data_IF_923108624065
#
_entry.id   IF_923108624065
#
_cell.length_a   1.000
_cell.length_b   1.000
_cell.length_c   1.000
_cell.angle_alpha   90.00
_cell.angle_beta   90.00
_cell.angle_gamma   90.00
#
_symmetry.space_group_name_H-M   'P 1'
#
loop_
_entity.id
_entity.type
_entity.pdbx_description
1 polymer ?
#
# COMPACT_ATOMS: atom_id res chain seq x y z
N UNK A 1 -6.83 24.08 -41.05
CA UNK A 1 -6.73 22.39 -41.82
C UNK A 1 -7.10 22.00 -40.34
N UNK A 2 -8.36 21.25 -39.94
CA UNK A 2 -8.42 20.39 -38.63
C UNK A 2 -8.08 18.79 -39.12
N UNK A 3 -6.91 18.46 -38.52
CA UNK A 3 -5.99 17.50 -38.63
C UNK A 3 -6.86 16.39 -38.32
N UNK A 4 -7.54 15.49 -39.61
CA UNK A 4 -7.96 14.23 -39.78
C UNK A 4 -7.51 13.32 -38.44
N UNK A 5 -7.96 13.52 -37.07
CA UNK A 5 -7.65 11.91 -36.67
C UNK A 5 -8.07 10.65 -37.09
N UNK A 6 -6.71 10.01 -36.94
CA UNK A 6 -6.92 8.90 -37.46
C UNK A 6 -7.70 7.89 -36.05
N UNK A 7 -8.96 7.79 -36.38
CA UNK A 7 -9.53 7.21 -34.95
C UNK A 7 -9.13 5.35 -35.21
N UNK A 8 -8.90 4.61 -36.74
CA UNK A 8 -8.36 3.25 -36.76
C UNK A 8 -6.98 3.53 -35.98
N UNK A 9 -5.79 4.17 -36.47
CA UNK A 9 -4.23 4.39 -35.65
C UNK A 9 -4.52 4.56 -34.52
N UNK A 10 -5.54 5.49 -33.35
CA UNK A 10 -5.40 5.73 -32.14
C UNK A 10 -6.15 4.52 -31.39
N UNK A 11 -7.23 3.78 -32.30
CA UNK A 11 -7.56 2.60 -31.74
C UNK A 11 -6.82 1.76 -31.47
N UNK A 12 -5.52 1.61 -32.33
CA UNK A 12 -4.26 0.48 -32.40
C UNK A 12 -3.58 0.82 -31.51
N UNK A 13 -3.30 2.03 -31.26
CA UNK A 13 -2.32 2.58 -30.17
C UNK A 13 -3.28 2.33 -28.79
N UNK A 14 -4.34 2.51 -28.32
CA UNK A 14 -4.77 2.59 -27.15
C UNK A 14 -4.96 0.59 -26.86
N UNK A 15 -5.41 0.39 -27.64
CA UNK A 15 -5.03 -1.63 -28.00
C UNK A 15 -3.68 -1.81 -27.56
N UNK A 16 -2.40 -1.46 -28.02
CA UNK A 16 -1.16 -1.61 -27.38
C UNK A 16 -0.90 -1.08 -25.99
N UNK A 17 -1.48 -0.17 -25.61
CA UNK A 17 -1.10 0.27 -24.22
C UNK A 17 -1.79 -0.25 -23.05
N UNK A 18 -3.16 -0.90 -23.91
CA UNK A 18 -3.78 -1.98 -23.02
C UNK A 18 -3.04 -3.36 -22.42
N UNK A 19 -3.07 -3.76 -23.81
CA UNK A 19 -1.96 -5.08 -23.66
C UNK A 19 -0.68 -4.46 -23.15
N UNK A 20 -0.24 -3.59 -22.49
CA UNK A 20 1.21 -3.04 -22.36
C UNK A 20 0.78 -3.06 -20.78
N UNK A 21 -0.64 -2.47 -19.88
CA UNK A 21 -1.09 -2.19 -18.93
C UNK A 21 -1.20 -3.92 -18.37
N UNK A 22 -1.35 -4.41 -19.23
CA UNK A 22 -2.33 -5.67 -18.80
C UNK A 22 -0.65 -6.67 -18.37
N UNK A 23 -0.04 -6.78 -18.84
CA UNK A 23 1.94 -7.32 -19.12
C UNK A 23 2.31 -6.66 -17.87
N UNK A 24 2.09 -5.38 -17.24
CA UNK A 24 2.98 -5.09 -16.24
C UNK A 24 1.86 -5.35 -15.16
N UNK A 25 0.74 -5.90 -14.85
CA UNK A 25 -0.10 -6.64 -14.17
C UNK A 25 0.30 -7.68 -13.90
N UNK A 26 0.63 -8.23 -14.81
CA UNK A 26 0.85 -9.97 -14.72
C UNK A 26 2.29 -9.82 -13.43
N UNK A 27 3.43 -8.79 -14.04
CA UNK A 27 4.45 -9.18 -12.83
C UNK A 27 4.34 -8.98 -11.57
N UNK A 28 2.87 -8.47 -10.82
CA UNK A 28 2.46 -8.75 -9.74
C UNK A 28 1.66 -9.54 -9.66
N UNK A 29 1.45 -10.57 -10.23
CA UNK A 29 0.77 -11.79 -10.37
C UNK A 29 -0.74 -11.27 -9.96
N UNK A 30 -1.40 -10.63 -10.67
CA UNK A 30 -3.12 -10.60 -10.50
C UNK A 30 -3.39 -10.02 -11.31
N UNK A 31 -4.72 -10.16 -12.20
CA UNK A 31 -5.32 -10.08 -13.40
C UNK A 31 -5.81 -8.26 -12.98
N UNK A 32 -6.19 -7.36 -13.55
CA UNK A 32 -6.61 -5.81 -12.91
C UNK A 32 -8.06 -6.03 -13.53
N UNK A 33 -8.81 -5.05 -12.79
CA UNK A 33 -10.07 -4.87 -12.84
C UNK A 33 -10.37 -3.64 -13.87
N UNK A 34 -10.90 -3.36 -14.49
CA UNK A 34 -11.25 -1.28 -15.43
C UNK A 34 -10.59 -0.70 -14.31
N UNK A 35 -11.18 -0.48 -13.39
CA UNK A 35 -10.38 0.39 -12.46
C UNK A 35 -9.20 0.70 -12.38
N UNK A 36 -8.39 -0.52 -12.20
CA UNK A 36 -7.15 -0.52 -12.55
C UNK A 36 -6.15 -0.03 -13.61
N UNK A 37 -6.77 -0.90 -14.82
CA UNK A 37 -5.96 -0.66 -16.13
C UNK A 37 -6.67 0.47 -16.30
N UNK A 38 -7.70 1.48 -16.29
CA UNK A 38 -7.83 2.64 -16.17
C UNK A 38 -6.99 3.58 -15.60
N UNK A 39 -6.50 3.42 -14.39
CA UNK A 39 -5.73 4.30 -13.52
C UNK A 39 -4.16 3.82 -13.81
N UNK A 40 -3.80 2.88 -14.06
CA UNK A 40 -2.53 2.91 -14.62
C UNK A 40 -2.28 2.34 -16.47
N UNK A 41 -3.24 3.17 -16.90
CA UNK A 41 -2.91 3.11 -18.29
C UNK A 41 -2.15 4.42 -18.73
N UNK A 42 -0.90 4.48 -19.24
CA UNK A 42 -0.56 5.60 -19.29
C UNK A 42 -0.58 6.55 -20.73
N UNK A 43 -1.71 6.34 -21.25
CA UNK A 43 -2.49 6.96 -22.06
C UNK A 43 -3.89 7.56 -21.87
N UNK A 44 -3.92 8.85 -21.48
CA UNK A 44 -5.33 9.95 -21.35
C UNK A 44 -6.67 8.72 -21.82
N UNK A 45 -7.32 8.38 -21.61
CA UNK A 45 -8.66 7.24 -22.33
C UNK A 45 -9.76 7.72 -20.88
N UNK A 46 -11.06 7.72 -21.83
CA UNK A 46 -12.25 7.59 -21.01
C UNK A 46 -12.60 6.33 -20.82
N UNK A 47 -12.62 5.47 -19.19
CA UNK A 47 -13.01 4.22 -19.12
C UNK A 47 -14.17 3.59 -19.61
N UNK A 48 -15.19 4.71 -20.34
CA UNK A 48 -16.01 3.73 -21.21
C UNK A 48 -15.42 3.50 -22.84
N UNK A 49 -14.63 3.65 -23.32
CA UNK A 49 -13.44 3.99 -24.40
C UNK A 49 -12.77 2.84 -24.03
N UNK A 50 -11.70 2.36 -22.89
CA UNK A 50 -11.59 1.21 -22.49
C UNK A 50 -12.48 -0.02 -22.65
N UNK A 51 -13.33 0.24 -21.86
CA UNK A 51 -13.97 -1.00 -21.69
C UNK A 51 -14.38 -1.52 -23.31
N UNK A 52 -15.28 -0.73 -24.17
CA UNK A 52 -15.56 -1.29 -25.45
C UNK A 52 -14.17 -1.70 -26.31
N UNK A 53 -13.14 -1.04 -25.93
CA UNK A 53 -12.24 -2.01 -26.50
C UNK A 53 -11.78 -3.28 -26.04
N UNK A 54 -11.83 -3.37 -24.59
CA UNK A 54 -11.33 -4.65 -23.58
C UNK A 54 -12.51 -5.57 -24.18
N UNK A 55 -13.73 -5.13 -24.60
CA UNK A 55 -14.65 -6.47 -24.93
C UNK A 55 -14.63 -6.77 -26.62
N UNK A 56 -14.16 -6.14 -27.40
CA UNK A 56 -13.54 -5.89 -28.95
C UNK A 56 -12.75 -6.92 -28.43
N UNK A 57 -11.28 -6.69 -27.53
CA UNK A 57 -10.18 -7.69 -27.30
C UNK A 57 -10.83 -9.55 -26.70
N UNK A 58 -11.45 -9.18 -26.01
CA UNK A 58 -12.06 -10.55 -25.48
C UNK A 58 -12.95 -11.49 -26.59
N UNK A 59 -13.82 -10.28 -27.94
CA UNK A 59 -14.30 -11.29 -28.80
C UNK A 59 -13.32 -12.33 -29.93
N UNK A 60 -12.05 -11.33 -29.69
CA UNK A 60 -10.68 -11.73 -30.50
C UNK A 60 -9.58 -12.95 -29.66
N UNK A 61 -10.50 -13.12 -28.50
CA UNK A 61 -9.71 -13.90 -27.41
C UNK A 61 -7.83 -13.48 -27.12
N UNK A 62 -7.87 -12.24 -27.90
CA UNK A 62 -6.43 -11.66 -27.31
C UNK A 62 -6.12 -11.14 -25.77
N UNK A 63 -7.48 -10.75 -25.15
CA UNK A 63 -7.65 -10.49 -23.83
C UNK A 63 -8.99 -11.52 -23.17
N UNK A 64 -8.78 -12.06 -21.82
CA UNK A 64 -9.70 -12.72 -21.28
C UNK A 64 -9.98 -12.03 -20.29
N UNK A 65 -11.50 -12.34 -19.75
CA UNK A 65 -12.54 -11.64 -18.67
C UNK A 65 -12.87 -12.90 -18.13
N UNK A 66 -12.38 -12.49 -16.35
CA UNK A 66 -12.73 -13.31 -14.91
C UNK A 66 -14.03 -13.08 -14.29
N UNK A 67 -14.41 -13.54 -14.01
CA UNK A 67 -16.04 -13.09 -12.69
C UNK A 67 -14.87 -13.57 -11.26
N UNK A 68 -15.02 -12.46 -10.50
CA UNK A 68 -15.12 -13.09 -9.14
C UNK A 68 -16.49 -13.59 -8.41
N UNK A 69 -16.38 -14.93 -8.52
CA UNK A 69 -18.13 -15.15 -7.95
C UNK A 69 -18.00 -15.24 -6.44
N UNK A 70 -16.96 -15.16 -5.50
CA UNK A 70 -17.15 -15.10 -4.14
C UNK A 70 -17.23 -13.90 -3.18
N UNK A 71 -17.86 -12.95 -4.04
CA UNK A 71 -18.08 -12.15 -2.52
C UNK A 71 -19.24 -12.31 -1.51
N UNK A 72 -20.38 -13.61 -1.71
CA UNK A 72 -20.94 -13.97 -0.74
C UNK A 72 -20.57 -14.48 0.57
N UNK A 73 -18.84 -15.27 0.27
CA UNK A 73 -18.61 -15.33 1.86
C UNK A 73 -18.07 -14.15 2.72
N UNK A 74 -17.78 -12.97 2.08
CA UNK A 74 -17.31 -12.09 2.30
C UNK A 74 -18.39 -10.80 3.09
N UNK A 75 -19.41 -10.72 2.96
CA UNK A 75 -20.41 -10.27 3.40
C UNK A 75 -20.93 -10.97 4.87
N UNK A 76 -20.68 -12.53 4.91
CA UNK A 76 -20.63 -13.05 6.14
C UNK A 76 -19.61 -12.31 7.22
N UNK A 77 -18.39 -12.46 6.73
CA UNK A 77 -17.00 -11.63 7.57
C UNK A 77 -16.95 -10.22 7.86
N UNK A 78 -17.66 -9.73 7.07
CA UNK A 78 -17.63 -8.28 7.07
C UNK A 78 -18.70 -7.88 8.90
N UNK A 79 -19.98 -8.61 8.28
CA UNK A 79 -20.76 -8.58 9.00
C UNK A 79 -20.62 -8.93 10.76
N UNK A 80 -19.53 -10.32 10.42
CA UNK A 80 -19.54 -11.18 11.81
C UNK A 80 -18.33 -9.69 12.76
N UNK A 81 -17.09 -9.23 12.13
CA UNK A 81 -16.21 -8.23 12.39
C UNK A 81 -16.08 -6.93 12.63
N UNK A 82 -17.41 -6.57 12.39
CA UNK A 82 -17.94 -5.50 12.74
C UNK A 82 -18.25 -5.14 14.22
N UNK A 83 -17.23 -5.30 14.80
CA UNK A 83 -16.69 -4.88 16.27
C UNK A 83 -17.15 -3.57 16.83
N UNK A 84 -18.18 -2.97 16.96
CA UNK A 84 -18.97 -2.18 17.23
C UNK A 84 -18.63 -2.37 18.85
N UNK A 85 -17.07 -2.48 19.19
CA UNK A 85 -16.66 -2.05 20.63
C UNK A 85 -17.06 -0.81 21.16
N UNK A 86 -18.00 -0.51 21.41
CA UNK A 86 -18.70 1.35 21.75
C UNK A 86 -18.53 1.51 23.08
N UNK A 87 -17.11 0.87 23.75
CA UNK A 87 -17.15 1.36 25.36
C UNK A 87 -15.52 1.96 24.43
N UNK A 88 -15.19 3.68 24.68
CA UNK A 88 -14.44 4.57 24.40
C UNK A 88 -15.01 4.91 23.02
N UNK A 89 -15.50 6.47 22.98
CA UNK A 89 -15.90 6.95 22.02
C UNK A 89 -14.43 7.49 20.71
N UNK A 90 -14.34 6.23 20.18
CA UNK A 90 -13.21 6.16 19.00
C UNK A 90 -13.89 5.52 18.28
N UNK A 91 -14.87 5.96 17.41
CA UNK A 91 -15.46 5.28 15.90
C UNK A 91 -14.27 5.61 14.87
N UNK A 92 -13.03 4.61 15.13
CA UNK A 92 -12.82 4.16 14.07
C UNK A 92 -12.88 3.00 13.79
N UNK A 93 -14.06 3.18 12.50
CA UNK A 93 -14.96 2.34 11.62
C UNK A 93 -13.44 1.85 10.38
N UNK A 94 -12.83 0.63 10.87
CA UNK A 94 -11.78 0.33 9.88
C UNK A 94 -12.75 -0.69 9.01
N UNK A 95 -13.44 -0.17 8.72
CA UNK A 95 -14.06 -0.65 7.58
C UNK A 95 -13.32 -0.37 5.96
N UNK A 96 -11.87 -1.45 5.72
CA UNK A 96 -11.01 -1.56 4.85
C UNK A 96 -12.57 -2.08 3.76
N UNK A 97 -13.14 -0.72 3.05
CA UNK A 97 -14.35 -0.49 1.99
C UNK A 97 -13.74 -1.17 1.03
N UNK A 98 -13.27 -2.88 0.60
CA UNK A 98 -13.64 -3.44 -0.31
C UNK A 98 -14.28 -2.44 -0.75
N UNK A 99 -13.62 -1.86 -2.11
CA UNK A 99 -14.14 -0.60 -3.24
C UNK A 99 -14.97 -1.90 -4.64
N UNK A 100 -16.45 -1.10 -4.97
CA UNK A 100 -16.98 -1.58 -5.77
C UNK A 100 -16.59 -1.84 -7.37
N UNK A 101 -15.32 -1.72 -7.15
CA UNK A 101 -13.97 -2.15 -8.21
C UNK A 101 -13.83 -3.61 -7.82
N UNK A 102 -13.38 -3.89 -6.81
CA UNK A 102 -12.87 -5.16 -6.74
C UNK A 102 -14.08 -6.13 -6.90
N UNK A 103 -15.33 -6.24 -6.94
CA UNK A 103 -16.22 -6.66 -7.48
C UNK A 103 -16.32 -6.89 -8.49
N UNK A 104 -15.34 -5.84 -9.94
CA UNK A 104 -15.50 -6.21 -11.36
C UNK A 104 -15.07 -7.35 -11.80
N UNK A 105 -15.09 -7.13 -13.17
CA UNK A 105 -14.52 -7.84 -14.11
C UNK A 105 -13.28 -7.84 -13.80
N UNK A 106 -12.27 -8.73 -14.14
CA UNK A 106 -10.48 -8.73 -14.02
C UNK A 106 -10.86 -9.30 -15.08
N UNK A 107 -9.30 -8.50 -15.96
CA UNK A 107 -8.74 -9.13 -17.41
C UNK A 107 -7.64 -9.56 -17.41
N UNK A 108 -6.87 -10.81 -18.31
CA UNK A 108 -5.50 -11.03 -18.07
C UNK A 108 -5.52 -11.52 -19.44
N UNK A 109 -4.17 -11.48 -20.02
CA UNK A 109 -3.49 -11.85 -21.32
C UNK A 109 -4.38 -13.22 -21.72
N UNK A 110 -4.66 -13.35 -22.88
CA UNK A 110 -5.78 -14.68 -23.67
C UNK A 110 -4.52 -15.77 -23.35
N UNK A 111 -3.31 -15.64 -23.89
CA UNK A 111 -2.44 -16.32 -24.02
C UNK A 111 -2.07 -17.78 -22.43
N UNK A 112 -2.42 -17.06 -21.57
CA UNK A 112 -2.77 -17.30 -20.20
C UNK A 112 -3.37 -18.05 -19.77
N UNK A 113 -4.51 -18.34 -20.57
CA UNK A 113 -5.93 -18.87 -20.27
C UNK A 113 -5.68 -20.09 -20.88
N UNK A 114 -4.87 -20.13 -21.90
CA UNK A 114 -4.79 -21.68 -22.95
C UNK A 114 -3.33 -22.87 -22.08
N UNK A 115 -2.39 -21.55 -21.56
CA UNK A 115 -1.24 -22.83 -21.01
C UNK A 115 -1.87 -22.74 -19.67
N UNK A 116 -2.39 -22.37 -18.51
CA UNK A 116 -2.90 -22.74 -17.41
C UNK A 116 -4.25 -22.69 -16.83
N UNK A 117 -4.13 -23.90 -16.21
CA UNK A 117 -5.84 -24.33 -16.02
C UNK A 117 -6.47 -22.95 -15.80
N UNK A 118 -7.32 -22.76 -16.29
CA UNK A 118 -8.04 -20.61 -15.55
C UNK A 118 -8.72 -20.77 -14.32
N UNK A 119 -8.99 -22.24 -13.43
CA UNK A 119 -9.71 -22.65 -12.99
C UNK A 119 -8.33 -22.36 -11.22
N UNK A 120 -7.28 -22.87 -11.76
CA UNK A 120 -6.37 -22.93 -10.76
C UNK A 120 -5.46 -21.22 -10.67
N UNK A 121 -5.26 -20.14 -11.55
CA UNK A 121 -4.97 -19.04 -11.87
C UNK A 121 -6.31 -18.55 -10.42
N UNK A 122 -7.44 -18.54 -11.21
CA UNK A 122 -8.73 -17.83 -9.97
C UNK A 122 -8.49 -18.40 -8.95
N UNK A 123 -8.12 -19.62 -8.52
CA UNK A 123 -8.49 -19.90 -7.11
C UNK A 123 -6.93 -19.49 -6.53
N UNK A 124 -5.95 -19.60 -7.24
CA UNK A 124 -4.78 -18.61 -6.33
C UNK A 124 -5.10 -17.14 -6.03
N UNK A 125 -5.71 -16.82 -6.43
CA UNK A 125 -5.93 -15.19 -6.65
C UNK A 125 -7.31 -15.07 -5.48
N UNK A 126 -7.99 -15.69 -5.31
CA UNK A 126 -9.00 -16.16 -4.30
C UNK A 126 -8.51 -15.89 -3.09
N UNK A 127 -7.68 -17.19 -3.02
CA UNK A 127 -6.66 -17.30 -1.77
C UNK A 127 -5.58 -16.58 -1.40
N UNK A 128 -5.41 -15.95 -2.55
CA UNK A 128 -4.44 -14.51 -1.52
C UNK A 128 -5.60 -13.44 -1.30
N UNK A 129 -6.46 -13.33 -1.67
CA UNK A 129 -7.22 -12.24 -1.29
C UNK A 129 -7.80 -11.82 -0.12
N UNK A 130 -7.95 -13.75 0.74
CA UNK A 130 -8.59 -14.33 1.85
C UNK A 130 -7.33 -14.26 2.69
N UNK A 131 -6.36 -14.28 2.36
CA UNK A 131 -5.18 -14.26 2.99
C UNK A 131 -4.70 -12.92 3.31
N UNK A 132 -4.96 -11.91 2.35
CA UNK A 132 -4.79 -10.55 2.65
C UNK A 132 -5.58 -9.90 3.77
N UNK A 133 -6.97 -10.13 3.61
CA UNK A 133 -8.28 -10.10 4.65
C UNK A 133 -7.72 -10.51 5.92
N UNK A 134 -7.34 -11.68 5.94
CA UNK A 134 -7.42 -12.01 7.35
C UNK A 134 -6.13 -11.77 8.05
N UNK A 135 -4.78 -11.21 7.37
CA UNK A 135 -4.04 -10.47 7.78
C UNK A 135 -4.45 -9.02 8.04
N UNK A 136 -5.40 -7.98 7.69
CA UNK A 136 -5.70 -7.26 7.86
C UNK A 136 -7.25 -7.15 8.94
N UNK A 137 -7.57 -8.73 9.52
CA UNK A 137 -8.65 -8.32 10.13
C UNK A 137 -7.86 -9.48 11.36
N UNK A 138 -6.88 -8.91 11.79
CA UNK A 138 -6.12 -9.93 12.89
C UNK A 138 -6.58 -9.06 14.09
N UNK A 139 -6.42 -9.35 15.22
CA UNK A 139 -6.89 -8.15 16.31
C UNK A 139 -5.75 -7.50 16.54
N UNK A 140 -4.33 -8.75 16.33
CA UNK A 140 -3.23 -7.56 16.57
C UNK A 140 -3.01 -6.80 15.75
N UNK A 141 -2.98 -7.09 14.15
CA UNK A 141 -3.32 -5.37 13.43
C UNK A 141 -3.60 -4.19 13.73
N UNK A 142 -5.00 -4.70 14.08
CA UNK A 142 -6.15 -3.58 14.21
C UNK A 142 -5.81 -2.57 15.35
N UNK A 143 -5.26 -3.71 16.86
CA UNK A 143 -4.96 -2.91 18.02
C UNK A 143 -3.57 -1.91 17.44
N UNK A 144 -2.62 -2.54 16.63
CA UNK A 144 -1.27 -1.96 16.00
C UNK A 144 -2.13 -0.68 15.52
N UNK A 145 -2.77 -0.52 14.58
CA UNK A 145 -2.71 0.72 13.86
C UNK A 145 -3.95 1.67 14.87
N UNK A 146 -5.14 1.53 15.83
CA UNK A 146 -5.35 2.05 16.95
C UNK A 146 -4.63 2.59 17.50
N UNK A 147 -3.28 1.58 18.19
CA UNK A 147 -2.44 2.66 18.83
C UNK A 147 -1.67 3.57 18.55
N UNK A 148 -1.13 3.55 17.15
CA UNK A 148 -0.20 4.02 16.04
C UNK A 148 -1.47 5.47 15.49
N UNK A 149 -2.65 5.34 15.53
CA UNK A 149 -3.51 6.68 15.45
C UNK A 149 -3.33 7.75 16.53
N UNK A 150 -3.13 6.97 17.68
CA UNK A 150 -3.09 8.06 19.10
C UNK A 150 -1.96 8.67 19.28
N UNK A 151 -0.61 8.15 19.10
CA UNK A 151 0.73 8.65 18.62
C UNK A 151 0.65 9.99 18.15
N UNK A 152 1.31 11.11 18.65
CA UNK A 152 1.47 12.54 18.12
C UNK A 152 2.02 12.69 17.03
N UNK A 153 3.17 12.32 17.12
CA UNK A 153 4.00 12.26 16.01
C UNK A 153 3.65 11.31 14.06
N UNK A 154 2.33 10.54 14.83
CA UNK A 154 2.23 9.52 13.84
C UNK A 154 0.84 10.88 12.77
N UNK A 155 1.00 11.27 11.31
CA UNK A 155 0.26 11.97 10.35
C UNK A 155 -0.44 10.87 9.70
N UNK A 156 0.58 9.86 8.69
CA UNK A 156 0.14 9.34 7.81
C UNK A 156 0.61 7.41 8.09
N UNK A 157 -0.41 6.33 8.40
CA UNK A 157 0.33 5.00 8.30
C UNK A 157 -1.02 4.84 6.84
N UNK A 158 -0.10 4.47 5.69
CA UNK A 158 -0.55 4.06 4.47
C UNK A 158 -0.34 2.90 4.20
N UNK A 159 -1.07 1.32 4.34
CA UNK A 159 -0.73 0.43 3.48
C UNK A 159 -0.48 0.01 1.81
N UNK A 160 0.58 -0.34 1.94
CA UNK A 160 1.26 -0.59 0.77
C UNK A 160 1.54 -2.06 0.24
N UNK A 161 2.08 -2.18 -0.79
CA UNK A 161 2.49 -3.85 -1.51
C UNK A 161 1.19 -4.53 -1.64
N UNK A 162 1.61 -6.02 -1.52
CA UNK A 162 0.83 -6.67 -2.26
C UNK A 162 -0.42 -6.96 -1.16
N UNK A 163 -0.42 -6.97 -0.25
CA UNK A 163 -1.64 -6.61 0.84
C UNK A 163 -2.85 -5.47 0.71
N UNK A 164 -2.19 -4.22 0.33
CA UNK A 164 -3.10 -3.02 -0.61
C UNK A 164 -4.13 -3.31 -1.55
N UNK A 165 -3.14 -4.62 -2.66
CA UNK A 165 -3.53 -4.92 -3.66
C UNK A 165 -4.78 -6.39 -3.33
N UNK A 166 -4.93 -6.62 -2.03
CA UNK A 166 -5.73 -8.19 -1.79
C UNK A 166 -4.93 -9.14 -2.72
N UNK A 167 -3.60 -9.13 -2.70
CA UNK A 167 -2.88 -9.91 -3.66
C UNK A 167 -1.94 -11.00 -2.64
N UNK A 168 -1.56 -10.98 -1.44
CA UNK A 168 -0.39 -11.53 -0.62
C UNK A 168 -0.62 -12.84 -0.41
N UNK A 169 0.52 -13.62 -0.60
CA UNK A 169 0.90 -14.97 0.03
C UNK A 169 0.95 -15.13 1.22
N UNK A 170 0.96 -16.36 1.83
CA UNK A 170 1.04 -16.50 3.38
C UNK A 170 2.13 -15.94 3.80
N UNK A 171 3.28 -15.90 3.26
CA UNK A 171 4.73 -15.35 3.75
C UNK A 171 4.79 -13.66 4.03
N UNK A 172 3.90 -13.37 2.93
CA UNK A 172 4.18 -11.58 2.34
C UNK A 172 3.36 -10.93 3.91
N UNK A 173 4.92 -9.86 3.98
CA UNK A 173 4.42 -9.18 5.53
C UNK A 173 3.09 -7.85 4.84
N UNK A 174 2.57 -7.41 5.99
CA UNK A 174 2.38 -6.35 5.55
C UNK A 174 2.68 -4.85 5.70
N UNK A 175 3.37 -4.38 4.52
CA UNK A 175 4.20 -3.46 3.84
C UNK A 175 3.27 -1.68 4.50
N UNK A 176 4.05 -1.23 5.13
CA UNK A 176 3.34 0.09 5.53
C UNK A 176 3.93 1.56 5.30
N UNK A 177 3.92 2.15 4.67
CA UNK A 177 3.97 3.83 4.24
C UNK A 177 3.69 4.52 5.81
N UNK A 178 4.69 5.34 6.39
CA UNK A 178 4.57 6.21 7.64
C UNK A 178 5.20 7.76 7.19
N UNK A 179 3.99 8.31 7.31
CA UNK A 179 4.68 10.17 7.20
C UNK A 179 4.37 10.16 8.66
N UNK A 180 5.64 11.41 9.47
CA UNK A 180 5.86 11.21 10.43
C UNK A 180 5.23 13.14 10.92
N UNK A 181 4.73 13.69 11.90
CA UNK A 181 4.90 15.30 11.76
C UNK A 181 6.28 15.74 12.07
N UNK A 182 6.91 17.02 11.23
CA UNK A 182 7.87 18.00 11.11
C UNK A 182 8.81 17.64 12.29
N UNK A 183 9.97 16.78 11.91
CA UNK A 183 11.63 16.76 13.43
C UNK A 183 11.04 15.56 14.23
N UNK A 184 10.14 14.78 13.91
CA UNK A 184 9.70 13.66 14.91
C UNK A 184 9.66 12.44 13.79
N UNK A 185 10.43 12.11 12.99
CA UNK A 185 10.48 11.19 12.46
C UNK A 185 11.34 9.73 12.96
N UNK A 186 12.48 10.24 14.05
CA UNK A 186 12.87 9.05 14.59
C UNK A 186 12.35 9.12 15.86
N UNK A 187 11.82 9.81 17.00
CA UNK A 187 10.94 9.43 17.39
C UNK A 187 9.85 8.39 16.90
N UNK A 188 8.92 9.00 16.13
CA UNK A 188 7.79 8.09 15.66
C UNK A 188 8.17 6.99 15.13
N UNK A 189 9.40 6.79 14.47
CA UNK A 189 9.76 5.36 14.39
C UNK A 189 10.02 4.18 15.16
N UNK A 190 10.52 4.89 16.39
CA UNK A 190 11.06 4.48 17.71
C UNK A 190 10.02 3.86 18.47
N UNK A 191 8.81 4.87 18.41
CA UNK A 191 7.23 4.15 19.14
C UNK A 191 6.87 3.47 18.27
N UNK A 192 6.81 3.21 17.03
CA UNK A 192 6.07 2.11 16.03
C UNK A 192 6.92 1.19 16.23
N UNK A 193 8.03 1.13 15.86
CA UNK A 193 9.00 -0.53 16.53
C UNK A 193 8.44 -0.92 17.84
N UNK A 194 8.90 0.01 18.90
CA UNK A 194 8.37 -0.73 20.47
C UNK A 194 6.78 -1.29 19.58
N UNK A 195 6.46 -0.93 19.52
CA UNK A 195 4.76 -1.16 19.44
C UNK A 195 4.53 -2.66 18.95
N UNK A 196 5.34 -2.21 17.64
CA UNK A 196 5.27 -3.27 16.55
C UNK A 196 5.77 -4.50 17.12
N UNK A 197 7.10 -4.26 18.28
CA UNK A 197 7.76 -5.27 18.92
C UNK A 197 6.81 -6.12 20.05
N UNK A 198 5.89 -5.26 20.66
CA UNK A 198 4.98 -5.70 21.85
C UNK A 198 4.04 -6.59 21.51
N UNK A 199 3.64 -6.35 20.72
CA UNK A 199 2.66 -6.61 19.59
C UNK A 199 3.17 -7.89 19.01
N UNK A 200 4.37 -8.31 19.00
CA UNK A 200 5.19 -9.41 18.12
C UNK A 200 4.26 -9.47 16.63
N UNK A 201 4.26 -8.51 16.06
CA UNK A 201 3.88 -7.98 14.75
C UNK A 201 5.33 -7.79 14.12
N UNK A 202 6.38 -7.49 14.74
CA UNK A 202 7.75 -7.02 14.15
C UNK A 202 8.74 -8.57 13.79
N UNK A 203 8.60 -8.83 12.30
CA UNK A 203 9.81 -9.63 11.75
C UNK A 203 11.12 -9.76 12.56
N UNK A 204 11.58 -10.30 12.78
CA UNK A 204 13.06 -11.03 13.43
C UNK A 204 14.00 -10.96 11.96
N UNK A 205 14.95 -10.23 12.11
CA UNK A 205 15.98 -10.37 10.74
C UNK A 205 16.50 -11.71 10.57
N UNK A 206 15.72 -12.39 9.66
CA UNK A 206 16.88 -13.88 10.22
C UNK A 206 18.78 -13.36 9.55
N UNK A 207 19.20 -14.02 10.50
CA UNK A 207 20.43 -14.01 10.68
C UNK A 207 20.79 -15.18 9.52
N UNK A 208 22.19 -14.34 8.42
CA UNK A 208 22.52 -15.15 7.24
C UNK A 208 22.75 -16.75 8.12
N UNK A 209 23.53 -17.05 9.63
CA UNK A 209 23.48 -18.32 10.06
C UNK A 209 22.51 -18.63 9.91
N UNK A 210 22.30 -19.63 9.44
CA UNK A 210 21.04 -21.13 9.22
C UNK A 210 21.40 -21.78 10.30
N UNK A 211 21.69 -21.42 11.76
CA UNK A 211 21.37 -21.33 13.26
C UNK A 211 19.58 -20.96 13.71
N UNK A 212 18.54 -22.01 13.16
CA UNK A 212 17.31 -21.85 13.83
C UNK A 212 17.81 -22.06 15.66
N UNK A 213 18.32 -21.08 16.22
CA UNK A 213 17.96 -20.47 17.76
C UNK A 213 16.40 -20.90 18.32
N UNK A 214 16.47 -21.81 18.49
CA UNK A 214 15.38 -22.30 19.19
C UNK A 214 15.10 -21.27 20.77
N UNK A 215 14.15 -20.37 20.56
CA UNK A 215 13.87 -19.70 21.61
C UNK A 215 12.08 -20.75 22.19
N UNK A 216 13.19 -21.05 23.62
CA UNK A 216 12.37 -21.98 24.51
C UNK A 216 10.85 -21.63 24.64
N UNK A 217 9.97 -22.00 24.17
CA UNK A 217 8.69 -21.89 24.63
C UNK A 217 7.11 -22.06 23.30
N UNK A 218 7.18 -22.57 22.81
CA UNK A 218 5.86 -23.14 21.61
C UNK A 218 6.40 -24.74 21.39
N UNK A 219 4.93 -25.77 21.50
CA UNK A 219 5.39 -26.98 21.11
C UNK A 219 5.93 -27.43 19.92
N UNK A 220 6.97 -28.27 19.71
CA UNK A 220 7.89 -28.47 18.38
C UNK A 220 7.11 -29.62 17.82
N UNK A 221 6.07 -29.13 16.86
CA UNK A 221 5.50 -30.36 15.87
C UNK A 221 4.91 -29.18 14.58
N UNK A 222 6.15 -29.14 14.22
CA UNK A 222 5.85 -28.97 12.24
C UNK A 222 7.20 -28.60 11.79
N UNK A 223 7.71 -29.85 10.98
CA UNK A 223 8.95 -29.58 9.97
C UNK A 223 8.67 -28.08 8.94
N UNK A 224 9.58 -27.40 8.92
CA UNK A 224 10.19 -26.72 7.19
C UNK A 224 9.48 -25.30 6.94
N UNK A 225 10.15 -24.69 7.45
CA UNK A 225 10.10 -23.19 6.65
C UNK A 225 9.52 -21.77 8.20
N UNK A 226 10.52 -20.82 7.84
CA UNK A 226 10.55 -20.00 8.70
C UNK A 226 8.92 -19.07 8.04
N UNK A 227 7.98 -19.17 9.25
CA UNK A 227 6.59 -18.54 8.58
C UNK A 227 6.73 -17.15 9.36
N UNK A 228 6.54 -16.12 8.23
CA UNK A 228 6.60 -15.00 8.22
C UNK A 228 4.68 -14.93 7.92
N UNK A 229 4.35 -15.50 8.94
CA UNK A 229 2.67 -15.09 9.08
C UNK A 229 2.06 -13.79 9.55
N UNK A 230 1.71 -13.08 9.28
CA UNK A 230 1.11 -11.91 9.97
C UNK A 230 2.04 -10.46 10.47
N UNK A 231 3.07 -10.42 9.70
CA UNK A 231 4.04 -9.71 10.23
C UNK A 231 4.03 -8.07 9.55
N UNK A 232 4.37 -6.56 10.40
CA UNK A 232 4.04 -6.22 10.00
C UNK A 232 5.38 -5.46 9.24
N UNK A 233 5.61 -4.86 7.59
CA UNK A 233 7.40 -4.27 7.55
C UNK A 233 7.35 -2.53 7.39
N UNK A 234 8.06 -2.53 8.42
CA UNK A 234 7.80 -0.75 8.80
C UNK A 234 9.32 0.15 7.14
N UNK A 235 8.98 -0.03 5.84
CA UNK A 235 9.90 0.00 5.04
C UNK A 235 9.93 1.60 4.64
N UNK A 236 8.99 1.96 4.55
CA UNK A 236 9.00 3.60 4.61
C UNK A 236 8.56 4.58 5.60
N UNK A 237 9.89 5.65 5.62
CA UNK A 237 9.44 6.59 6.61
C UNK A 237 9.57 7.87 5.99
N UNK A 238 9.04 9.25 6.19
CA UNK A 238 8.82 10.33 5.61
C UNK A 238 8.56 11.54 6.98
N UNK A 239 9.05 12.14 6.94
CA UNK A 239 9.21 13.66 7.86
C UNK A 239 8.09 14.25 7.32
N UNK A 240 6.70 14.75 7.26
CA UNK A 240 6.24 16.29 6.87
C UNK A 240 7.58 17.29 6.30
N UNK A 241 7.89 17.65 6.70
CA UNK A 241 9.46 18.40 6.38
C UNK A 241 9.66 18.38 4.77
N UNK A 242 9.50 16.96 4.18
CA UNK A 242 9.87 16.59 3.21
C UNK A 242 9.62 15.34 2.44
N UNK A 243 8.06 15.23 1.69
CA UNK A 243 6.80 14.75 1.51
C UNK A 243 7.69 14.15 -0.16
N UNK A 244 8.43 14.85 -0.68
CA UNK A 244 9.01 14.93 -2.76
C UNK A 244 9.93 13.85 -2.62
N UNK A 245 9.36 12.70 -2.99
CA UNK A 245 9.73 11.77 -3.68
C UNK A 245 11.16 12.01 -4.67
N UNK A 246 12.39 11.66 -3.91
CA UNK A 246 13.72 11.84 -4.44
C UNK A 246 13.94 11.44 -6.03
N UNK A 247 13.76 12.43 -6.65
CA UNK A 247 14.18 12.43 -8.78
C UNK A 247 14.95 10.69 -8.97
N UNK A 248 15.47 10.65 -8.83
CA UNK A 248 16.15 9.26 -8.58
C UNK A 248 15.17 8.07 -8.50
N UNK A 249 14.14 7.87 -7.39
CA UNK A 249 13.42 7.05 -7.41
C UNK A 249 11.95 7.56 -7.95
N UNK A 250 11.80 8.44 -8.76
CA UNK A 250 10.66 8.84 -9.80
C UNK A 250 10.13 7.61 -10.63
N UNK A 251 9.92 6.45 -10.43
CA UNK A 251 9.59 5.75 -11.33
C UNK A 251 8.40 4.67 -11.84
N UNK A 252 8.24 4.19 -12.65
CA UNK A 252 7.13 3.56 -12.58
C UNK A 252 6.17 3.08 -11.68
N UNK A 253 7.20 2.49 -11.43
CA UNK A 253 6.58 0.87 -9.82
C UNK A 253 6.30 2.25 -8.76
N UNK A 254 7.42 3.55 -8.18
CA UNK A 254 6.93 3.89 -7.61
C UNK A 254 5.86 4.96 -7.07
N UNK A 255 5.61 5.30 -8.79
CA UNK A 255 4.61 5.66 -9.05
C UNK A 255 3.20 4.79 -8.66
N UNK A 256 3.39 3.73 -8.93
CA UNK A 256 2.71 2.74 -8.88
C UNK A 256 1.79 2.91 -7.07
N UNK A 257 2.85 2.23 -6.42
CA UNK A 257 2.90 2.09 -5.16
C UNK A 257 2.22 3.11 -4.23
N UNK A 258 2.78 4.57 -5.12
CA UNK A 258 1.75 5.97 -4.21
C UNK A 258 0.52 6.12 -4.86
N UNK A 259 0.23 5.90 -6.03
CA UNK A 259 -1.05 5.51 -6.57
C UNK A 259 -2.04 4.80 -5.96
N UNK A 260 -1.42 3.67 -5.49
CA UNK A 260 -2.40 2.13 -4.82
C UNK A 260 -2.24 2.48 -3.41
N UNK A 261 -1.89 3.22 -2.93
CA UNK A 261 -1.45 3.22 -1.27
C UNK A 261 -3.24 3.29 -0.90
N UNK A 262 -3.22 2.79 -0.05
CA UNK A 262 -4.84 2.49 0.93
C UNK A 262 -4.01 3.79 2.52
N UNK A 263 -4.50 4.54 2.68
CA UNK A 263 -4.47 5.66 3.94
C UNK A 263 -5.34 4.55 4.83
N UNK A 264 -4.86 4.18 5.98
CA UNK A 264 -5.07 3.35 7.54
C UNK A 264 -5.93 4.43 8.41
N UNK A 265 -4.39 5.45 8.23
CA UNK A 265 -4.67 6.27 9.40
C UNK A 265 -4.13 7.37 8.38
N UNK A 266 -4.98 8.93 8.91
CA UNK A 266 -4.58 10.09 8.02
C UNK A 266 -5.19 11.11 8.50
N UNK A 267 -4.21 12.15 9.43
CA UNK A 267 -4.45 13.15 10.25
C UNK A 267 -3.97 14.66 8.98
N UNK A 268 -4.35 15.71 9.18
CA UNK A 268 -4.49 17.05 8.47
C UNK A 268 -3.72 17.19 7.08
N UNK A 269 -4.92 16.38 6.41
CA UNK A 269 -4.82 16.32 4.94
C UNK A 269 -3.65 15.26 4.11
N UNK A 270 -2.69 15.08 4.88
CA UNK A 270 -1.44 14.75 4.81
C UNK A 270 -1.14 13.89 3.91
N UNK A 271 -2.12 12.82 3.53
CA UNK A 271 -1.72 12.16 1.87
C UNK A 271 -2.04 13.22 0.82
N UNK A 272 -2.98 14.21 0.65
CA UNK A 272 -3.53 14.94 -0.05
C UNK A 272 -2.26 15.87 -0.46
N UNK A 273 -1.34 16.63 0.81
CA UNK A 273 -0.32 16.99 1.21
C UNK A 273 1.16 16.25 0.52
N UNK A 274 0.78 14.91 0.36
CA UNK A 274 2.13 14.24 -0.19
C UNK A 274 2.19 14.32 -1.51
N UNK A 275 0.24 13.91 -2.03
CA UNK A 275 0.71 13.78 -3.20
C UNK A 275 1.16 15.07 -4.12
N UNK A 276 0.95 16.58 -3.83
CA UNK A 276 0.87 17.90 -4.09
C UNK A 276 2.68 18.10 -4.81
N UNK A 277 3.29 17.45 -3.89
CA UNK A 277 5.10 17.97 -4.72
C UNK A 277 5.37 16.06 -5.77
N UNK A 278 4.36 15.58 -5.38
CA UNK A 278 4.72 14.08 -6.14
C UNK A 278 3.83 14.17 -7.52
N UNK A 279 3.58 14.82 -8.04
CA UNK A 279 2.68 15.21 -8.92
C UNK A 279 2.77 14.73 -10.33
N UNK A 280 4.21 14.42 -10.77
CA UNK A 280 4.59 13.50 -11.27
C UNK A 280 4.40 12.11 -11.74
N UNK A 281 3.49 11.38 -11.15
CA UNK A 281 2.67 10.56 -10.64
C UNK A 281 1.68 10.36 -12.01
N UNK A 282 1.32 11.64 -12.10
CA UNK A 282 0.38 11.70 -13.16
C UNK A 282 0.53 12.14 -14.01
N UNK A 283 1.96 12.13 -14.98
CA UNK A 283 2.45 12.20 -15.82
C UNK A 283 2.87 10.56 -16.54
N UNK A 284 3.19 9.68 -15.54
CA UNK A 284 3.30 8.43 -15.77
C UNK A 284 1.43 8.01 -16.11
N UNK A 285 0.98 8.39 -15.47
CA UNK A 285 -0.20 7.42 -15.39
C UNK A 285 -1.51 8.78 -14.81
N UNK A 286 -2.03 9.31 -16.41
CA UNK A 286 -2.96 10.34 -16.24
C UNK A 286 -4.22 10.51 -16.27
N UNK A 287 -4.72 9.20 -16.10
CA UNK A 287 -6.50 8.77 -15.67
C UNK A 287 -6.48 8.89 -14.22
N UNK A 288 -5.40 8.63 -13.12
CA UNK A 288 -5.66 8.47 -12.06
C UNK A 288 -5.55 10.07 -11.03
N UNK A 289 -5.29 11.01 -11.77
CA UNK A 289 -5.52 12.43 -11.36
C UNK A 289 -7.22 12.86 -10.97
N UNK A 290 -8.22 12.15 -11.66
CA UNK A 290 -9.49 12.23 -11.62
C UNK A 290 -9.97 11.86 -10.24
N UNK A 291 -9.52 10.86 -9.66
CA UNK A 291 -9.44 10.51 -8.43
C UNK A 291 -9.55 10.97 -7.22
N UNK A 292 -7.80 12.12 -7.19
CA UNK A 292 -7.30 12.71 -6.68
C UNK A 292 -7.98 14.32 -6.48
N UNK A 293 -8.71 14.76 -7.70
CA UNK A 293 -9.38 15.76 -7.60
C UNK A 293 -10.57 15.42 -6.75
N UNK A 294 -10.97 14.48 -6.88
CA UNK A 294 -12.72 14.53 -6.39
C UNK A 294 -12.61 14.18 -4.79
N UNK A 295 -11.51 13.35 -4.11
CA UNK A 295 -11.19 13.16 -2.77
C UNK A 295 -11.07 14.90 -2.25
N UNK A 296 -10.21 15.44 -2.59
CA UNK A 296 -10.23 16.91 -2.64
C UNK A 296 -11.32 17.77 -2.00
N UNK A 297 -12.56 17.47 -2.79
CA UNK A 297 -13.95 18.04 -2.78
C UNK A 297 -14.53 17.52 -1.85
N UNK A 298 -14.16 16.04 -1.50
CA UNK A 298 -14.68 15.19 -0.43
C UNK A 298 -14.38 15.64 0.94
N UNK A 299 -12.91 15.50 1.03
CA UNK A 299 -12.14 16.31 2.52
C UNK A 299 -12.89 17.39 2.95
N UNK A 300 -12.62 18.52 2.13
CA UNK A 300 -13.20 19.92 2.16
C UNK A 300 -14.66 19.83 2.96
N UNK A 301 -15.94 19.31 2.32
CA UNK A 301 -17.27 18.92 2.84
C UNK A 301 -17.03 18.34 4.09
N UNK A 302 -16.11 17.55 4.25
CA UNK A 302 -16.66 16.35 5.79
C UNK A 302 -15.94 17.10 7.10
N UNK A 303 -15.75 18.57 6.79
CA UNK A 303 -14.77 19.61 8.27
C UNK A 303 -16.07 19.56 9.15
N UNK A 304 -16.80 18.34 9.72
CA UNK A 304 -16.92 18.26 11.22
C UNK A 304 -16.04 17.32 12.08
N UNK A 305 -14.69 17.89 12.18
CA UNK A 305 -14.14 16.94 13.08
C UNK A 305 -14.45 17.06 14.63
N UNK A 306 -15.08 15.96 14.81
CA UNK A 306 -15.19 15.49 16.40
C UNK A 306 -13.91 15.72 16.65
N UNK A 307 -13.41 16.37 17.80
CA UNK A 307 -12.15 16.53 17.86
C UNK A 307 -11.95 16.06 19.41
N UNK A 308 -11.34 14.35 19.52
CA UNK A 308 -11.18 14.02 21.12
C UNK A 308 -10.89 15.18 21.89
N UNK A 309 -11.02 15.14 23.46
CA UNK A 309 -10.67 15.63 24.46
C UNK A 309 -9.45 15.65 24.81
N UNK A 310 -9.18 14.05 24.60
CA UNK A 310 -7.66 13.55 25.01
C UNK A 310 -6.35 14.06 24.12
N UNK A 311 -6.97 14.09 22.13
CA UNK A 311 -5.92 14.59 21.37
C UNK A 311 -5.60 16.18 21.81
N UNK A 312 -7.06 17.01 22.05
CA UNK A 312 -6.28 18.26 22.41
C UNK A 312 -5.79 18.52 23.21
N UNK A 313 -5.83 17.77 24.41
CA UNK A 313 -5.26 18.08 25.94
C UNK A 313 -3.60 17.62 25.61
N UNK A 314 -3.83 16.76 24.80
CA UNK A 314 -2.29 15.64 24.16
C UNK A 314 -1.76 16.72 23.39
N UNK A 315 -2.03 17.75 22.55
CA UNK A 315 -1.69 18.69 21.58
C UNK A 315 -0.97 20.25 22.32
N UNK A 316 -2.25 20.17 23.20
CA UNK A 316 -1.82 21.51 24.25
C UNK A 316 -0.19 21.13 25.02
N UNK A 317 -0.71 20.01 25.59
CA UNK A 317 0.60 19.60 26.66
C UNK A 317 1.70 19.77 25.69
N UNK A 318 1.47 19.12 24.37
CA UNK A 318 3.12 19.20 23.32
C UNK A 318 3.09 20.26 22.70
N UNK A 319 3.05 21.53 22.93
CA UNK A 319 2.78 22.50 22.65
C UNK A 319 3.55 23.78 23.83
N UNK A 320 3.99 22.78 24.77
CA UNK A 320 4.47 23.82 25.71
C UNK A 320 6.01 23.77 25.41
N UNK A 321 6.95 25.02 25.49
CA UNK A 321 8.23 25.24 25.15
C UNK A 321 8.71 24.41 25.37
N UNK A 322 8.74 24.34 26.88
CA UNK A 322 9.88 22.97 27.54
C UNK A 322 9.47 21.78 27.14
N UNK A 323 8.14 21.12 26.77
CA UNK A 323 7.94 19.82 26.30
C UNK A 323 8.51 19.53 25.07
N UNK A 324 8.70 20.64 24.01
CA UNK A 324 9.00 21.20 22.56
C UNK A 324 10.40 21.09 23.02
N UNK A 325 11.27 21.17 24.10
CA UNK A 325 12.73 21.23 24.24
C UNK A 325 12.89 19.92 24.60
N UNK A 326 12.25 19.02 25.29
CA UNK A 326 12.60 17.56 25.76
C UNK A 326 12.42 16.65 24.99
N UNK A 327 11.25 17.37 23.98
CA UNK A 327 10.96 16.23 22.51
C UNK A 327 12.28 16.30 21.26
N UNK A 328 12.49 17.51 21.20
CA UNK A 328 13.74 17.79 20.21
C UNK A 328 15.22 17.27 21.15
N UNK A 329 15.39 17.45 21.95
CA UNK A 329 16.76 16.58 23.46
C UNK A 329 16.12 15.22 22.72
N UNK A 330 15.05 14.30 22.71
CA UNK A 330 14.90 13.22 22.50
C UNK A 330 15.18 12.47 20.98
N UNK A 331 14.39 12.95 20.49
CA UNK A 331 14.14 13.37 18.65
C UNK A 331 16.14 12.75 18.62
N UNK A 332 16.86 14.12 18.99
CA UNK A 332 18.19 13.71 18.42
C UNK A 332 19.20 12.76 19.42
N UNK A 333 18.87 12.43 20.38
CA UNK A 333 19.22 11.22 20.94
C UNK A 333 18.94 9.80 20.51
N UNK A 334 17.32 9.70 20.06
CA UNK A 334 17.01 8.68 19.18
C UNK A 334 17.58 8.41 17.84
N UNK A 335 17.66 9.50 17.47
CA UNK A 335 18.27 9.25 15.69
C UNK A 335 19.66 9.21 15.95
N UNK A 336 20.53 9.92 16.75
CA UNK A 336 21.93 8.89 16.89
C UNK A 336 21.67 7.47 17.27
N UNK A 337 21.07 7.05 17.98
CA UNK A 337 21.10 5.23 18.44
C UNK A 337 20.63 4.70 17.47
N UNK A 338 19.39 5.44 16.61
CA UNK A 338 19.32 4.25 15.42
C UNK A 338 19.92 4.79 14.07
N UNK A 339 20.83 5.62 14.00
CA UNK A 339 21.26 6.04 12.65
C UNK A 339 22.84 4.69 12.89
N UNK A 340 23.17 5.03 14.43
CA UNK A 340 24.62 4.00 14.75
C UNK A 340 24.31 2.33 14.50
N UNK A 341 22.70 1.81 14.98
CA UNK A 341 22.13 0.43 14.50
C UNK A 341 22.16 0.13 13.02
N UNK A 342 21.56 1.16 12.41
CA UNK A 342 21.22 1.01 11.08
C UNK A 342 22.16 1.07 10.60
N UNK A 343 23.77 1.88 10.54
CA UNK A 343 24.82 2.06 9.85
C UNK A 343 25.56 1.06 10.02
N UNK A 344 25.71 0.23 10.92
CA UNK A 344 26.23 -0.84 11.27
C UNK A 344 26.06 -1.88 10.01
N UNK A 345 24.80 -2.05 9.94
CA UNK A 345 24.06 -3.23 8.34
C UNK A 345 23.60 -2.60 7.56
N UNK A 346 24.08 -1.62 7.08
CA UNK A 346 23.79 -0.63 5.93
C UNK A 346 24.04 -1.20 4.86
N UNK A 347 23.13 -1.63 3.94
CA UNK A 347 23.47 -2.15 2.37
C UNK A 347 22.81 -1.23 1.55
N UNK A 348 21.98 -1.46 1.23
CA UNK A 348 21.10 -0.80 -0.23
C UNK A 348 19.83 0.26 0.16
N UNK A 349 20.26 0.60 1.67
CA UNK A 349 18.45 1.44 2.49
C UNK A 349 19.54 2.94 2.29
N UNK A 350 18.46 3.58 1.59
CA UNK A 350 18.66 5.35 1.94
C UNK A 350 17.93 5.48 3.06
N UNK A 351 18.93 6.52 3.85
CA UNK A 351 18.94 6.65 5.24
C UNK A 351 19.33 8.48 4.97
N UNK A 352 17.73 9.29 5.02
CA UNK A 352 18.20 10.74 5.29
C UNK A 352 17.82 11.04 6.33
N UNK A 353 17.93 12.48 6.58
CA UNK A 353 17.17 12.56 8.16
C UNK A 353 15.63 13.35 7.73
N UNK A 354 15.00 12.74 6.63
CA UNK A 354 13.92 13.22 6.36
C UNK A 354 13.18 12.37 5.89
N UNK A 355 13.78 11.29 5.03
CA UNK A 355 13.52 9.57 4.65
C UNK A 355 14.07 8.43 4.86
N UNK A 356 13.44 8.14 5.46
CA UNK A 356 13.99 6.09 5.23
C UNK A 356 13.73 5.13 4.02
N UNK A 357 13.86 4.88 3.53
CA UNK A 357 13.73 3.83 2.54
C UNK A 357 14.88 2.01 2.96
N UNK A 358 13.61 1.46 3.26
CA UNK A 358 14.35 0.25 4.06
C UNK A 358 13.68 -1.15 3.21
N UNK A 359 13.96 -0.56 1.56
CA UNK A 359 13.86 -1.75 1.16
C UNK A 359 14.93 -2.88 0.54
N UNK A 360 14.82 -3.66 0.11
CA UNK A 360 15.69 -4.63 0.44
C UNK A 360 15.98 -5.18 -0.97
N UNK A 361 14.90 -5.32 -1.66
CA UNK A 361 14.62 -5.87 -3.19
C UNK A 361 14.46 -4.19 -4.24
N UNK A 362 15.34 -4.28 -4.67
CA UNK A 362 15.08 -3.80 -6.16
C UNK A 362 14.43 -3.82 -7.51
N UNK A 363 12.83 -3.34 -7.07
CA UNK A 363 11.32 -3.85 -7.62
C UNK A 363 11.90 -3.38 -9.05
N UNK A 364 12.57 -2.16 -9.38
CA UNK A 364 12.26 -1.51 -10.98
C UNK A 364 13.47 -2.60 -11.63
N UNK A 365 14.66 -2.94 -11.13
CA UNK A 365 15.80 -4.10 -11.61
C UNK A 365 14.93 -4.96 -12.28
N UNK A 366 13.81 -5.75 -11.07
CA UNK A 366 13.36 -6.82 -11.38
C UNK A 366 12.20 -6.68 -12.58
N UNK A 367 11.45 -5.55 -12.64
CA UNK A 367 10.50 -5.45 -13.41
C UNK A 367 11.20 -4.84 -14.78
N UNK A 368 12.39 -4.67 -14.95
CA UNK A 368 12.87 -4.68 -16.42
C UNK A 368 13.17 -5.32 -16.68
N UNK A 369 14.03 -6.57 -15.98
CA UNK A 369 14.61 -7.88 -16.31
C UNK A 369 12.94 -8.60 -16.77
N UNK A 370 11.86 -8.93 -16.44
CA UNK A 370 10.75 -9.22 -16.70
C UNK A 370 10.22 -9.04 -18.12
N UNK A 371 9.81 -7.92 -18.23
CA UNK A 371 9.56 -6.83 -19.16
C UNK A 371 10.81 -7.40 -20.56
N UNK A 372 11.80 -7.97 -20.26
CA UNK A 372 12.45 -8.34 -21.88
C UNK A 372 12.27 -10.15 -22.07
N UNK A 373 11.17 -10.83 -21.15
CA UNK A 373 11.21 -11.97 -21.20
C UNK A 373 9.47 -12.19 -21.99
N UNK A 374 8.72 -10.98 -21.96
CA UNK A 374 7.65 -11.07 -22.46
C UNK A 374 6.94 -10.19 -23.62
#
# INVERSE_FOLDING_TARGET
>A
MKRIKNWKLELRNLEKEILATLKYFFFFGYPPTLEEIHTFLKKKASKRRIMSILEKMVKKSLVARIFNTQFSIFNEFSNKNALNITNFNFNINFKFQISNSDRAYRYTLGEYIKNNNQQSTINNYLKRQQISINKLSSWKFNLYVKLLSLVPPVKLVGLSGSVAMLNADEDHDIDLFIITAKNRLWTGRFIILILAQLLGLRRRREDNTGKDEHVAGGNPLTDSGVQYKNKVCLNLFFDEKNLKIPKFKQTEYVAHEVLQMKPLIQKDDIYLRFIDPNKWVFDIFPNSKIKFQSSNIESNRKRKVQINSVILILNLICNLDFVIWIFNMVESILKNLQLKLITQHQTSEIVTDFQLWFHPDDFEKKLKKSSKFL
#
